data_IF_746494367482
#
_entry.id   IF_746494367482
#
_cell.length_a   1.000
_cell.length_b   1.000
_cell.length_c   1.000
_cell.angle_alpha   90.00
_cell.angle_beta   90.00
_cell.angle_gamma   90.00
#
_symmetry.space_group_name_H-M   'P 1'
#
loop_
_entity.id
_entity.type
_entity.pdbx_description
1 polymer ?
#
# COMPACT_ATOMS: atom_id res chain seq x y z
N UNK A 1 8.02 5.58 20.30
CA UNK A 1 7.00 4.80 19.65
C UNK A 1 7.19 5.41 18.14
N UNK A 2 7.77 4.32 17.41
CA UNK A 2 7.67 4.16 15.53
C UNK A 2 7.01 4.97 15.29
N UNK A 3 7.18 5.86 13.98
CA UNK A 3 6.00 6.88 13.57
C UNK A 3 5.33 5.75 12.45
N UNK A 4 6.14 4.48 12.20
CA UNK A 4 5.56 3.71 11.40
C UNK A 4 3.88 2.66 11.83
N UNK A 5 4.50 2.84 13.21
CA UNK A 5 3.06 1.94 14.34
C UNK A 5 2.14 2.61 14.74
N UNK A 6 2.59 3.92 14.62
CA UNK A 6 1.32 4.62 14.78
C UNK A 6 -0.17 4.63 14.04
N UNK A 7 -1.65 4.56 14.63
CA UNK A 7 -2.71 4.63 14.16
C UNK A 7 -2.55 5.62 12.89
N UNK A 8 -2.25 7.19 13.41
CA UNK A 8 -2.27 8.06 12.59
C UNK A 8 -1.96 8.08 11.06
N UNK A 9 -0.86 7.13 11.26
CA UNK A 9 0.58 6.72 10.00
C UNK A 9 -0.47 5.87 9.25
N UNK A 10 -1.21 4.82 9.24
CA UNK A 10 -2.16 4.15 9.15
C UNK A 10 -2.75 4.83 8.09
N UNK A 11 -3.74 5.80 8.92
CA UNK A 11 -4.88 6.46 8.14
C UNK A 11 -4.34 7.68 7.17
N UNK A 12 -2.90 8.37 7.33
CA UNK A 12 -2.51 8.93 6.69
C UNK A 12 -2.56 7.71 4.95
N UNK A 13 -1.91 6.93 5.35
CA UNK A 13 -1.60 6.23 3.95
C UNK A 13 -3.06 5.79 3.10
N UNK A 14 -3.88 5.64 3.46
CA UNK A 14 -5.77 5.08 3.89
C UNK A 14 -5.87 6.08 3.00
N UNK A 15 -5.83 7.61 3.51
CA UNK A 15 -6.33 8.70 2.58
C UNK A 15 -5.44 9.02 1.07
N UNK A 16 -3.92 9.19 1.45
CA UNK A 16 -3.11 8.68 0.02
C UNK A 16 -3.45 7.49 -0.90
N UNK A 17 -3.83 6.49 -0.37
CA UNK A 17 -4.02 5.53 -1.32
C UNK A 17 -5.69 5.67 -2.02
N UNK A 18 -6.34 6.19 -0.88
CA UNK A 18 -7.80 6.90 -1.56
C UNK A 18 -7.82 7.80 -2.64
N UNK A 19 -6.87 9.01 -2.49
CA UNK A 19 -6.36 10.22 -3.55
C UNK A 19 -5.57 9.70 -4.36
N UNK A 20 -4.80 8.25 -4.47
CA UNK A 20 -4.61 7.68 -5.81
C UNK A 20 -5.32 6.62 -6.21
N UNK A 21 -6.34 6.39 -5.66
CA UNK A 21 -7.20 5.32 -6.49
C UNK A 21 -8.38 6.17 -7.37
N UNK A 22 -8.66 7.54 -6.55
CA UNK A 22 -9.55 8.51 -7.30
C UNK A 22 -8.59 8.81 -8.37
N UNK A 23 -7.22 9.14 -8.59
CA UNK A 23 -6.55 9.44 -9.41
C UNK A 23 -6.43 8.86 -10.66
N UNK A 24 -6.53 7.59 -9.87
CA UNK A 24 -6.61 6.31 -11.70
C UNK A 24 -7.64 5.45 -11.80
N UNK A 25 -9.38 5.93 -11.27
CA UNK A 25 -10.19 6.01 -12.03
C UNK A 25 -10.50 6.94 -13.55
N UNK A 26 -9.74 8.13 -13.18
CA UNK A 26 -9.98 9.30 -13.86
C UNK A 26 -8.71 9.38 -14.88
N UNK A 27 -9.04 9.59 -16.52
CA UNK A 27 -7.88 9.57 -17.14
C UNK A 27 -6.78 10.62 -16.92
N UNK A 28 -6.17 10.67 -15.82
CA UNK A 28 -4.51 11.49 -15.59
C UNK A 28 -3.74 10.79 -16.34
N UNK A 29 -3.15 11.82 -17.49
CA UNK A 29 -2.19 11.54 -18.19
C UNK A 29 -1.16 10.86 -17.73
N UNK A 30 -0.30 10.91 -16.59
CA UNK A 30 0.47 10.87 -15.90
C UNK A 30 0.38 9.04 -15.09
N UNK A 31 -0.94 8.87 -15.21
CA UNK A 31 -1.22 6.91 -14.52
C UNK A 31 -1.62 6.38 -15.47
N UNK A 32 -1.75 6.76 -16.65
CA UNK A 32 -1.97 6.52 -18.24
C UNK A 32 -0.65 5.86 -18.82
N UNK A 33 0.12 6.54 -18.65
CA UNK A 33 1.89 6.63 -18.95
C UNK A 33 2.26 5.52 -18.48
N UNK A 34 2.08 5.69 -17.08
CA UNK A 34 3.07 4.70 -16.01
C UNK A 34 2.11 3.41 -16.49
N UNK A 35 0.61 2.95 -16.56
CA UNK A 35 0.20 1.91 -17.06
C UNK A 35 0.74 1.31 -18.45
N UNK A 36 1.00 2.22 -19.37
CA UNK A 36 1.55 1.86 -20.65
C UNK A 36 2.96 1.37 -20.39
N UNK A 37 3.54 1.81 -20.03
CA UNK A 37 5.21 1.84 -19.78
C UNK A 37 5.30 0.22 -18.61
N UNK A 38 4.48 0.04 -17.89
CA UNK A 38 4.08 -1.53 -17.49
C UNK A 38 3.24 -2.56 -18.18
N UNK A 39 3.13 -2.30 -19.18
CA UNK A 39 2.68 -3.26 -20.28
C UNK A 39 1.21 -3.49 -19.88
N UNK A 40 0.38 -3.03 -18.90
CA UNK A 40 -1.09 -3.59 -18.44
C UNK A 40 -2.18 -3.18 -19.45
N UNK A 41 -2.59 -4.48 -19.67
CA UNK A 41 -3.59 -4.67 -20.59
C UNK A 41 -4.85 -4.04 -20.55
N UNK A 42 -5.28 -3.24 -21.58
CA UNK A 42 -6.90 -2.07 -21.02
C UNK A 42 -7.84 -2.46 -20.45
N UNK A 43 -8.35 -3.55 -20.73
CA UNK A 43 -9.19 -4.35 -19.93
C UNK A 43 -8.78 -4.98 -18.70
N UNK A 44 -7.80 -4.57 -17.85
CA UNK A 44 -7.66 -4.82 -16.60
C UNK A 44 -6.86 -3.48 -16.22
N UNK A 45 -7.10 -2.56 -16.53
CA UNK A 45 -6.74 -0.96 -16.02
C UNK A 45 -7.94 -1.03 -15.12
N UNK A 46 -8.98 -1.11 -14.72
CA UNK A 46 -9.85 -1.14 -13.98
C UNK A 46 -9.29 -1.46 -12.84
N UNK A 47 -9.10 -2.66 -12.56
CA UNK A 47 -8.87 -3.30 -11.19
C UNK A 47 -7.80 -2.17 -10.65
N UNK A 48 -6.84 -1.74 -11.32
CA UNK A 48 -5.92 -0.44 -10.52
C UNK A 48 -6.79 0.33 -9.31
N UNK A 49 -7.76 0.97 -9.63
CA UNK A 49 -8.43 1.71 -8.91
C UNK A 49 -9.16 1.06 -7.89
N UNK A 50 -9.94 0.39 -8.05
CA UNK A 50 -10.17 -1.05 -6.95
C UNK A 50 -9.32 -1.45 -6.11
N UNK A 51 -8.31 -2.05 -6.39
CA UNK A 51 -7.02 -3.02 -5.66
C UNK A 51 -6.81 -1.23 -4.83
N UNK A 52 -6.54 -0.19 -5.14
CA UNK A 52 -6.10 0.99 -4.53
C UNK A 52 -6.96 1.26 -3.19
N UNK A 53 -8.38 1.44 -3.64
CA UNK A 53 -9.36 1.53 -3.06
C UNK A 53 -9.81 0.55 -1.53
N UNK A 54 -9.43 -0.86 -2.04
CA UNK A 54 -10.01 -1.92 -1.22
C UNK A 54 -8.27 -1.87 -0.72
N UNK A 55 -7.43 -1.70 -0.33
CA UNK A 55 -6.38 -1.16 0.33
C UNK A 55 -6.43 0.29 0.77
N UNK A 56 -6.65 1.32 1.14
CA UNK A 56 -7.11 2.36 1.50
C UNK A 56 -8.21 1.63 2.83
N UNK A 57 -9.39 0.91 2.47
CA UNK A 57 -10.14 0.69 3.49
C UNK A 57 -9.58 -0.11 4.20
N UNK A 58 -8.43 -1.06 3.56
CA UNK A 58 -8.12 -2.13 4.73
C UNK A 58 -6.95 -1.48 5.51
N UNK A 59 -6.69 -0.10 5.26
CA UNK A 59 -5.70 0.10 6.26
C UNK A 59 -6.15 1.33 6.83
N UNK A 60 -7.98 1.55 6.78
CA UNK A 60 -8.49 2.51 7.35
C UNK A 60 -8.71 1.61 8.63
N UNK A 61 -9.13 0.59 8.47
CA UNK A 61 -9.51 -0.46 9.47
C UNK A 61 -8.74 -0.82 10.69
N UNK A 62 -7.66 0.01 10.90
CA UNK A 62 -6.39 0.19 11.54
C UNK A 62 -6.96 0.57 13.08
N UNK A 63 -8.20 1.44 13.16
CA UNK A 63 -9.31 1.93 14.40
C UNK A 63 -10.05 0.74 14.98
N UNK A 64 -10.40 -0.04 14.41
CA UNK A 64 -11.57 -1.06 14.69
C UNK A 64 -10.61 -2.51 14.78
N UNK A 65 -9.97 -2.74 13.89
CA UNK A 65 -9.56 -4.54 13.09
C UNK A 65 -7.93 -3.90 12.79
N UNK A 66 -6.96 -3.65 13.95
CA UNK A 66 -5.79 -3.63 13.56
C UNK A 66 -4.98 -5.06 13.25
N UNK A 67 -5.65 -6.23 13.29
CA UNK A 67 -5.14 -7.41 12.31
C UNK A 67 -5.65 -7.29 10.88
N UNK A 68 -6.44 -6.60 10.41
CA UNK A 68 -6.61 -6.49 9.19
C UNK A 68 -5.82 -5.35 8.58
N UNK A 69 -5.67 -4.44 9.50
CA UNK A 69 -4.76 -3.20 8.90
C UNK A 69 -3.19 -3.67 8.51
N UNK A 70 -2.47 -4.83 9.77
CA UNK A 70 -1.12 -5.16 9.53
C UNK A 70 -1.63 -6.23 8.07
N UNK A 71 -2.43 -7.05 7.79
CA UNK A 71 -2.49 -7.90 6.81
C UNK A 71 -2.29 -7.04 5.42
N UNK A 72 -3.51 -6.05 5.94
CA UNK A 72 -3.27 -5.16 4.22
C UNK A 72 -1.38 -4.58 4.15
N UNK A 73 -0.81 -3.96 4.95
CA UNK A 73 0.19 -4.05 4.42
C UNK A 73 1.36 -5.16 4.18
N UNK A 74 0.67 -6.19 4.66
CA UNK A 74 1.30 -7.80 4.17
C UNK A 74 1.14 -7.54 2.31
N UNK A 75 -0.20 -7.67 2.67
CA UNK A 75 -0.44 -7.94 0.81
C UNK A 75 0.40 -6.66 -0.02
N UNK A 76 0.07 -5.56 0.70
CA UNK A 76 1.20 -4.32 -0.43
C UNK A 76 3.01 -4.50 -0.28
N UNK A 77 3.11 -5.63 0.44
CA UNK A 77 4.40 -5.66 0.93
C UNK A 77 4.92 -6.90 -0.46
N UNK A 78 3.75 -7.89 -0.76
CA UNK A 78 4.09 -9.03 -1.64
C UNK A 78 3.70 -8.09 -2.92
N UNK A 79 2.77 -7.21 -3.13
CA UNK A 79 2.55 -6.51 -4.15
C UNK A 79 3.60 -5.85 -4.66
N UNK A 80 4.50 -5.29 -3.97
CA UNK A 80 5.34 -4.57 -4.08
C UNK A 80 6.69 -4.56 -4.88
N UNK A 81 6.56 -6.05 -3.80
CA UNK A 81 8.01 -7.16 -4.64
C UNK A 81 7.58 -7.60 -5.92
N UNK A 82 6.57 -8.06 -6.08
CA UNK A 82 6.03 -8.81 -7.25
C UNK A 82 6.48 -7.05 -8.63
N UNK A 83 6.16 -6.22 -7.94
CA UNK A 83 6.17 -4.52 -9.09
C UNK A 83 7.84 -4.19 -8.95
N UNK A 84 8.63 -4.32 -8.36
CA UNK A 84 10.00 -4.40 -7.75
C UNK A 84 10.22 -5.43 -9.35
N UNK A 85 10.22 -7.03 -8.75
CA UNK A 85 10.41 -7.96 -9.54
C UNK A 85 10.29 -7.67 -11.35
N UNK A 86 9.06 -7.34 -11.74
CA UNK A 86 8.91 -6.82 -12.81
C UNK A 86 9.96 -5.47 -13.35
N UNK A 87 10.07 -4.37 -12.58
CA UNK A 87 10.78 -3.68 -12.85
C UNK A 87 11.88 -3.96 -13.24
N UNK A 88 12.73 -4.80 -12.79
CA UNK A 88 13.97 -5.46 -12.77
C UNK A 88 14.37 -5.86 -14.02
N UNK A 89 13.29 -7.08 -14.36
CA UNK A 89 13.23 -7.59 -15.20
C UNK A 89 12.97 -6.85 -16.51
N UNK A 90 12.46 -6.14 -16.70
CA UNK A 90 12.33 -5.37 -17.44
C UNK A 90 13.25 -3.95 -18.28
N UNK A 91 13.87 -4.19 -17.21
CA UNK A 91 15.33 -3.02 -17.27
C UNK A 91 15.09 -1.87 -16.84
N UNK A 92 13.93 -0.91 -15.92
CA UNK A 92 13.22 0.14 -16.29
C UNK A 92 14.19 1.04 -15.76
N UNK A 93 14.04 2.26 -15.95
CA UNK A 93 14.49 3.07 -15.40
C UNK A 93 14.89 3.60 -13.82
N UNK A 94 15.83 3.87 -13.51
CA UNK A 94 16.08 3.90 -11.73
C UNK A 94 14.72 4.62 -11.04
N UNK A 95 14.89 5.61 -11.95
CA UNK A 95 13.63 6.75 -11.62
C UNK A 95 12.23 6.28 -11.21
N UNK A 96 11.48 5.12 -11.67
CA UNK A 96 10.69 4.24 -11.80
C UNK A 96 10.50 3.52 -10.53
N UNK A 97 11.67 3.01 -10.52
CA UNK A 97 12.17 1.33 -9.41
C UNK A 97 12.35 2.65 -7.84
N UNK A 98 12.54 3.46 -7.82
CA UNK A 98 12.37 4.07 -6.21
C UNK A 98 11.26 4.06 -5.86
N UNK A 99 9.60 4.57 -6.07
CA UNK A 99 8.74 4.22 -5.81
C UNK A 99 8.57 3.08 -5.19
N UNK A 100 8.87 1.88 -5.74
CA UNK A 100 8.91 0.73 -5.68
C UNK A 100 9.59 0.01 -4.54
N UNK A 101 10.60 0.54 -4.54
CA UNK A 101 11.26 -0.47 -3.49
C UNK A 101 10.83 0.49 -2.46
N UNK A 102 10.90 2.11 -2.49
CA UNK A 102 10.25 3.01 -0.89
C UNK A 102 9.26 2.42 -0.44
N UNK A 103 8.13 2.06 -0.88
CA UNK A 103 6.80 1.44 -0.92
C UNK A 103 6.58 0.17 -0.53
N UNK A 104 7.55 -0.74 -1.15
CA UNK A 104 8.12 -2.33 -0.31
C UNK A 104 8.65 -1.72 0.94
N UNK A 105 9.99 -1.38 1.12
CA UNK A 105 10.34 -1.23 2.29
C UNK A 105 9.01 -0.37 3.93
N UNK A 106 8.66 0.47 3.13
CA UNK A 106 7.57 1.08 4.39
C UNK A 106 6.48 -0.25 4.63
N UNK A 107 5.89 -0.57 3.35
CA UNK A 107 5.18 -1.75 4.11
C UNK A 107 5.72 -3.30 4.60
N UNK A 108 6.84 -3.40 4.16
CA UNK A 108 7.39 -4.42 4.92
C UNK A 108 7.66 -4.41 6.43
N UNK A 109 8.32 -3.33 6.90
CA UNK A 109 8.62 -2.47 8.01
C UNK A 109 7.03 -3.06 8.53
N UNK A 110 6.07 -1.83 8.33
CA UNK A 110 4.97 -2.09 8.84
C UNK A 110 4.57 -3.46 8.69
N UNK A 111 4.58 -4.34 8.28
CA UNK A 111 4.18 -5.62 8.22
C UNK A 111 4.31 -5.99 9.71
N UNK A 112 6.14 -6.19 9.55
CA UNK A 112 6.43 -6.92 10.92
C UNK A 112 6.25 -6.21 12.01
N UNK A 113 6.09 -5.05 11.73
CA UNK A 113 6.12 -4.63 13.45
C UNK A 113 4.64 -4.11 14.06
N UNK A 114 3.41 -4.19 12.62
CA UNK A 114 2.32 -4.18 12.78
C UNK A 114 1.91 -2.70 13.79
N UNK A 115 0.65 -2.23 13.78
CA UNK A 115 0.19 -1.32 14.43
C UNK A 115 -0.26 -1.38 15.73
N UNK A 116 -0.02 -0.61 16.77
CA UNK A 116 0.52 0.04 18.05
C UNK A 116 -1.41 -0.43 18.77
N UNK A 117 -1.76 -1.39 19.22
CA UNK A 117 -2.87 -1.92 20.03
C UNK A 117 -2.92 -1.53 21.42
N UNK A 118 -4.22 -0.21 22.06
CA UNK A 118 -3.77 0.45 23.20
C UNK A 118 -4.21 -0.82 24.03
N UNK A 119 -5.01 -1.72 23.93
CA UNK A 119 -5.43 -3.06 24.47
C UNK A 119 -4.60 -4.13 25.18
N UNK A 120 -3.35 -3.91 25.17
CA UNK A 120 -2.35 -4.85 25.36
C UNK A 120 -2.23 -4.73 27.37
N UNK A 121 -2.94 -3.90 28.33
CA UNK A 121 -2.78 -3.71 29.26
C UNK A 121 -3.41 -4.37 30.45
N UNK A 122 -4.76 -4.45 29.96
CA UNK A 122 -5.70 -4.87 31.08
C UNK A 122 -5.59 -6.32 31.40
N UNK A 123 -4.78 -7.67 30.30
CA UNK A 123 -5.18 -9.36 30.20
C UNK A 123 -3.90 -9.45 31.02
N UNK A 124 -3.29 -8.68 31.96
CA UNK A 124 -2.10 -8.72 32.84
C UNK A 124 -2.26 -8.81 34.47
N UNK A 125 -3.93 -8.53 35.03
CA UNK A 125 -4.62 -8.82 35.86
C UNK A 125 -5.55 -9.66 36.06
N UNK A 126 -5.31 -10.94 35.61
CA UNK A 126 -5.89 -11.62 36.01
C UNK A 126 -5.45 -13.11 36.72
#
# INVERSE_FOLDING_TARGET
>A
MSALTARPTYAALAAFLAGDAVASAIPVPYVAKNMDAMRIPAEVRWAVPVAKAATALGLASVFRFPGVARLTTGLLTAYFAGALGIHLRVRNRVANIVPAVLFLVVFAVMTVQGPHTAGGGVRALE
#
